data_IF_581246868697
#
_entry.id   IF_581246868697
#
_cell.length_a   1.000
_cell.length_b   1.000
_cell.length_c   1.000
_cell.angle_alpha   90.00
_cell.angle_beta   90.00
_cell.angle_gamma   90.00
#
_symmetry.space_group_name_H-M   'P 1'
#
loop_
_entity.id
_entity.type
_entity.pdbx_description
1 polymer ?
#
# COMPACT_ATOMS: atom_id res chain seq x y z
N UNK A 1 -39.08 6.81 -0.22
CA UNK A 1 -37.38 7.21 -0.43
C UNK A 1 -36.41 6.39 -0.54
N UNK A 2 -36.39 6.38 -1.42
CA UNK A 2 -35.08 5.41 -2.64
C UNK A 2 -33.67 5.14 -2.17
N UNK A 3 -33.33 4.71 -0.65
CA UNK A 3 -31.71 4.95 -0.69
C UNK A 3 -30.76 4.17 -1.89
N UNK A 4 -30.19 5.51 -2.43
CA UNK A 4 -29.36 5.02 -3.53
C UNK A 4 -28.14 4.14 -3.14
N UNK A 5 -27.61 2.74 -3.25
CA UNK A 5 -26.58 2.69 -2.95
C UNK A 5 -25.48 3.75 -3.13
N UNK A 6 -24.72 3.78 -2.03
CA UNK A 6 -23.15 4.41 -1.95
C UNK A 6 -22.50 4.24 -3.52
N UNK A 7 -22.15 4.58 -4.22
CA UNK A 7 -21.39 4.31 -5.47
C UNK A 7 -20.31 4.73 -5.00
N UNK A 8 -19.22 4.08 -4.69
CA UNK A 8 -17.53 4.23 -3.92
C UNK A 8 -17.26 4.50 -5.60
N UNK A 9 -16.72 5.64 -5.53
CA UNK A 9 -16.23 6.09 -6.88
C UNK A 9 -15.30 5.44 -7.67
N UNK A 10 -14.83 4.90 -9.02
CA UNK A 10 -13.99 3.82 -9.28
C UNK A 10 -12.42 4.65 -9.13
N UNK A 11 -12.45 5.85 -8.87
CA UNK A 11 -11.75 6.63 -7.47
C UNK A 11 -11.42 5.58 -6.77
N UNK A 12 -11.55 5.71 -5.50
CA UNK A 12 -10.51 4.68 -4.61
C UNK A 12 -10.80 3.51 -4.48
N UNK A 13 -11.40 2.56 -6.12
CA UNK A 13 -11.10 1.33 -6.16
C UNK A 13 -9.74 0.97 -6.68
N UNK A 14 -9.06 1.52 -7.13
CA UNK A 14 -8.01 1.53 -8.24
C UNK A 14 -6.78 2.24 -7.05
N UNK A 15 -7.31 3.09 -6.12
CA UNK A 15 -6.27 3.98 -4.83
C UNK A 15 -5.52 2.55 -3.77
N UNK A 16 -7.52 1.65 -3.26
CA UNK A 16 -6.66 0.73 -2.74
C UNK A 16 -6.26 -0.30 -3.81
N UNK A 17 -6.52 -0.77 -4.42
CA UNK A 17 -5.59 -1.61 -4.96
C UNK A 17 -4.18 -1.88 -5.11
N UNK A 18 -3.50 -0.51 -5.41
CA UNK A 18 -2.09 -0.05 -5.16
C UNK A 18 -1.58 -0.12 -4.01
N UNK A 19 -2.13 0.37 -3.31
CA UNK A 19 -2.16 0.54 -1.61
C UNK A 19 -1.85 -1.60 -1.07
N UNK A 20 -2.62 -2.17 -1.63
CA UNK A 20 -2.41 -3.38 -0.80
C UNK A 20 -1.62 -4.19 -1.72
N UNK A 21 -1.35 -4.03 -3.09
CA UNK A 21 0.10 -4.56 -4.07
C UNK A 21 1.16 -3.30 -3.53
N UNK A 22 1.31 -3.03 -3.03
CA UNK A 22 2.86 -2.21 -2.33
C UNK A 22 3.26 -2.84 -1.19
N UNK A 23 2.11 -3.12 -0.09
CA UNK A 23 2.03 -3.48 1.02
C UNK A 23 2.33 -4.84 0.90
N UNK A 24 1.94 -5.39 -0.20
CA UNK A 24 2.49 -7.29 -0.11
C UNK A 24 4.43 -7.02 -0.70
N UNK A 25 4.57 -6.42 -1.42
CA UNK A 25 6.10 -5.68 -2.21
C UNK A 25 7.00 -5.54 -1.16
N UNK A 26 6.41 -4.20 -0.03
CA UNK A 26 7.38 -4.58 1.14
C UNK A 26 6.84 -5.56 2.17
N UNK A 27 6.10 -6.13 2.00
CA UNK A 27 5.95 -7.45 3.01
C UNK A 27 7.06 -8.75 2.79
N UNK A 28 7.33 -8.44 1.23
CA UNK A 28 8.31 -9.63 0.39
C UNK A 28 10.02 -9.36 0.62
N UNK A 29 10.07 -8.14 0.67
CA UNK A 29 11.47 -7.45 1.07
C UNK A 29 12.48 -7.11 2.13
N UNK A 30 12.86 -7.43 2.43
CA UNK A 30 14.39 -6.93 4.06
C UNK A 30 13.94 -5.39 4.21
N UNK A 31 13.58 -5.36 5.23
CA UNK A 31 13.38 -3.54 6.35
C UNK A 31 14.22 -3.66 6.66
N UNK A 32 14.93 -2.09 6.60
CA UNK A 32 14.41 -1.49 5.70
C UNK A 32 14.42 -0.97 4.31
N UNK A 33 13.00 -0.82 4.06
CA UNK A 33 12.75 -0.82 2.40
C UNK A 33 12.95 0.37 1.81
N UNK A 34 13.63 0.71 0.79
CA UNK A 34 13.92 1.71 0.40
C UNK A 34 13.15 1.79 -0.96
N UNK A 35 12.02 3.20 -1.21
CA UNK A 35 10.82 2.95 -2.37
C UNK A 35 11.09 4.29 -2.61
N UNK A 36 11.23 4.76 -4.25
CA UNK A 36 11.83 5.87 -5.01
C UNK A 36 10.59 6.12 -6.14
N UNK A 37 10.66 7.18 -6.91
CA UNK A 37 9.11 7.46 -7.37
C UNK A 37 7.62 7.58 -7.14
N UNK A 38 6.75 9.06 -7.66
CA UNK A 38 5.94 9.51 -7.27
C UNK A 38 5.38 8.60 -6.90
N UNK A 39 4.55 7.46 -7.46
CA UNK A 39 3.73 6.46 -7.57
C UNK A 39 3.55 5.79 -5.89
N UNK A 40 4.66 5.74 -5.60
CA UNK A 40 5.14 5.08 -4.43
C UNK A 40 5.09 5.77 -3.02
N UNK A 41 5.54 7.00 -3.44
CA UNK A 41 5.67 8.06 -2.57
C UNK A 41 3.62 8.29 -2.07
N UNK A 42 3.18 8.49 -2.94
CA UNK A 42 1.59 8.87 -2.72
C UNK A 42 0.79 7.73 -2.36
N UNK A 43 1.47 6.06 -2.36
CA UNK A 43 0.55 5.14 -2.40
C UNK A 43 1.17 4.61 -0.23
N UNK A 44 2.57 4.72 -0.35
CA UNK A 44 3.03 4.81 1.01
C UNK A 44 2.40 5.94 1.59
N UNK A 45 2.40 7.33 1.13
CA UNK A 45 1.42 8.22 2.06
C UNK A 45 0.09 7.62 2.86
N UNK A 46 -0.63 6.88 2.01
CA UNK A 46 -2.02 6.70 2.37
C UNK A 46 -1.87 5.23 3.37
N UNK A 47 -0.82 4.31 2.96
CA UNK A 47 -0.76 3.37 4.34
C UNK A 47 -0.33 3.92 5.27
N UNK A 48 0.47 5.31 5.23
CA UNK A 48 1.11 5.94 6.60
C UNK A 48 0.37 6.22 7.23
N UNK A 49 -0.65 7.30 6.66
CA UNK A 49 -1.75 7.96 6.78
C UNK A 49 -2.72 6.53 8.08
N UNK A 50 -3.02 5.40 7.16
CA UNK A 50 -3.66 4.72 7.48
C UNK A 50 -3.36 4.00 8.92
N UNK A 51 -1.91 4.38 9.58
CA UNK A 51 -1.21 3.35 10.50
C UNK A 51 -0.97 2.36 9.92
N UNK A 52 -0.38 1.60 9.20
CA UNK A 52 0.07 0.54 8.19
C UNK A 52 1.56 0.40 8.22
N UNK A 53 2.02 1.29 7.75
CA UNK A 53 3.40 1.12 8.17
C UNK A 53 3.94 2.65 9.14
N UNK A 54 5.44 1.96 9.62
CA UNK A 54 5.99 3.34 9.74
C UNK A 54 7.54 3.70 8.41
N UNK A 55 7.35 5.04 8.69
CA UNK A 55 8.09 5.74 7.03
C UNK A 55 8.22 7.09 7.06
N UNK A 56 9.43 6.94 6.52
CA UNK A 56 10.48 8.22 6.66
C UNK A 56 10.68 8.81 5.15
N UNK A 57 10.68 9.84 4.98
CA UNK A 57 10.95 10.70 3.69
C UNK A 57 12.63 11.07 3.91
N UNK A 58 13.19 10.18 2.70
CA UNK A 58 14.57 11.08 2.79
C UNK A 58 15.36 10.91 1.70
N UNK A 59 16.21 12.01 1.21
CA UNK A 59 17.34 11.86 0.01
C UNK A 59 17.83 10.61 -0.17
N UNK A 60 18.16 9.78 -0.77
CA UNK A 60 18.63 8.77 -1.21
C UNK A 60 19.30 8.18 -2.43
N UNK A 61 20.36 7.98 -2.67
CA UNK A 61 21.44 7.46 -3.63
C UNK A 61 21.08 6.51 -4.28
N UNK A 62 20.77 6.53 -5.55
CA UNK A 62 20.67 5.01 -6.18
C UNK A 62 21.85 4.64 -6.27
N UNK A 63 21.62 3.07 -5.93
CA UNK A 63 22.91 2.03 -6.01
C UNK A 63 22.95 2.09 -7.19
N UNK A 64 22.64 2.27 -8.40
CA UNK A 64 22.70 1.85 -9.84
C UNK A 64 23.67 2.79 -10.51
N UNK A 65 23.90 4.16 -10.01
CA UNK A 65 24.36 5.28 -10.53
C UNK A 65 23.53 6.26 -10.78
N UNK A 66 22.51 6.47 -10.17
CA UNK A 66 21.70 7.89 -10.31
C UNK A 66 22.21 8.76 -9.51
N UNK A 67 21.59 10.11 -9.58
CA UNK A 67 22.14 10.93 -8.67
C UNK A 67 21.02 10.56 -7.13
N UNK A 68 21.42 12.08 -5.77
CA UNK A 68 20.32 12.00 -4.91
C UNK A 68 18.86 12.21 -5.47
N UNK A 69 18.29 11.14 -4.93
CA UNK A 69 16.65 11.72 -5.29
C UNK A 69 15.75 11.57 -4.01
N UNK A 70 14.76 11.73 -4.14
CA UNK A 70 13.51 11.98 -3.05
C UNK A 70 13.16 10.31 -3.14
N UNK A 71 13.35 9.72 -1.71
CA UNK A 71 12.58 8.34 -1.65
C UNK A 71 12.01 8.44 -0.01
N UNK A 72 11.16 7.13 -0.03
CA UNK A 72 10.46 6.84 1.64
C UNK A 72 11.17 5.61 2.00
N UNK A 73 11.63 5.56 3.22
CA UNK A 73 12.49 4.53 4.05
C UNK A 73 11.19 3.97 4.56
N UNK A 74 10.80 2.57 4.33
CA UNK A 74 9.66 2.43 5.07
C UNK A 74 10.72 1.16 6.31
N UNK A 75 10.63 1.38 7.76
CA UNK A 75 11.27 0.82 8.75
C UNK A 75 10.52 -0.16 9.01
N UNK A 76 9.16 -0.50 9.44
CA UNK A 76 8.39 -1.43 9.88
C UNK A 76 6.95 -1.85 8.95
N UNK A 77 6.64 -2.51 9.02
CA UNK A 77 5.09 -2.86 8.22
C UNK A 77 4.48 -3.05 9.90
N UNK A 78 3.19 -2.13 10.23
CA UNK A 78 2.86 -2.44 11.83
C UNK A 78 1.89 -3.42 11.82
N UNK A 79 1.29 -4.22 13.02
CA UNK A 79 0.34 -5.22 13.56
C UNK A 79 -1.18 -4.93 12.09
N UNK A 80 -1.50 -3.45 12.42
CA UNK A 80 -2.36 -3.02 11.81
C UNK A 80 -2.34 -3.39 10.28
N UNK A 81 -0.75 -3.05 9.17
CA UNK A 81 -0.72 -3.46 7.82
C UNK A 81 -0.89 -5.09 7.97
N UNK A 82 -0.27 -6.12 8.79
CA UNK A 82 0.11 -7.10 8.74
C UNK A 82 -1.36 -8.08 8.34
N UNK A 83 -2.18 -7.25 9.81
CA UNK A 83 -3.73 -7.74 9.73
C UNK A 83 -4.42 -7.21 8.26
N UNK A 84 -4.10 -6.21 6.90
CA UNK A 84 -4.71 -6.10 5.87
C UNK A 84 -4.47 -7.12 5.40
N UNK A 85 -3.12 -7.85 5.26
CA UNK A 85 -2.68 -8.36 4.38
C UNK A 85 -3.54 -9.83 4.25
N UNK A 86 -3.48 -10.65 5.52
CA UNK A 86 -3.98 -11.57 5.68
C UNK A 86 -5.59 -11.74 5.72
N UNK A 87 -6.55 -10.01 5.82
CA UNK A 87 -8.37 -10.53 5.49
C UNK A 87 -8.33 -10.85 4.16
N UNK A 88 -7.53 -10.39 2.55
CA UNK A 88 -7.61 -11.08 1.59
C UNK A 88 -7.67 -12.49 1.45
N UNK A 89 -6.87 -13.02 1.82
CA UNK A 89 -7.31 -14.86 2.03
C UNK A 89 -8.23 -15.61 2.66
N UNK A 90 -9.47 -14.87 2.81
CA UNK A 90 -11.01 -15.32 3.20
C UNK A 90 -11.87 -14.33 2.32
N UNK A 91 -11.57 -14.31 1.04
CA UNK A 91 -12.60 -13.46 -0.29
C UNK A 91 -13.42 -15.29 -0.05
N UNK A 92 -15.09 -15.16 0.48
CA UNK A 92 -15.88 -16.35 0.12
C UNK A 92 -15.54 -16.40 -1.10
N UNK A 93 -15.68 -17.35 -2.07
CA UNK A 93 -16.17 -17.49 -3.28
C UNK A 93 -17.71 -17.79 -3.40
N UNK A 94 -17.88 -16.41 -3.76
CA UNK A 94 -19.63 -16.00 -4.30
C UNK A 94 -19.59 -16.68 -5.73
N UNK A 95 -20.11 -17.87 -5.74
CA UNK A 95 -20.93 -18.63 -6.47
C UNK A 95 -20.94 -19.80 -6.57
N UNK A 96 -21.81 -20.73 -6.07
CA UNK A 96 -22.81 -21.96 -6.78
C UNK A 96 -23.47 -22.12 -5.94
N UNK A 97 -24.35 -21.52 -6.40
CA UNK A 97 -25.77 -22.19 -6.20
C UNK A 97 -26.33 -23.12 -7.70
N UNK A 98 -26.10 -24.18 -7.69
CA UNK A 98 -27.55 -24.30 -6.85
C UNK A 98 -27.78 -26.16 -6.56
#
# INVERSE_FOLDING_TARGET
MKNDPLEIPRSRIWEKRNEHTLLRRIASEPLPHVLTGDENLLAVSALFQAGHVDAVVRVVVDPLGGGPQVGVVVSEITRSGWLLLLNRSHAPQRGESI
#
